data_IF_766324316632
#
_entry.id   IF_766324316632
#
_cell.length_a   1.000
_cell.length_b   1.000
_cell.length_c   1.000
_cell.angle_alpha   90.00
_cell.angle_beta   90.00
_cell.angle_gamma   90.00
#
_symmetry.space_group_name_H-M   'P 1'
#
loop_
_entity.id
_entity.type
_entity.pdbx_description
1 polymer ?
#
# COMPACT_ATOMS: atom_id res chain seq x y z
N UNK A 1 6.71 5.08 7.72
CA UNK A 1 6.54 5.62 6.32
C UNK A 1 5.95 7.22 6.60
N UNK A 2 6.65 8.65 6.05
CA UNK A 2 5.83 9.73 5.43
C UNK A 2 4.95 9.53 4.77
N UNK A 3 3.48 10.26 4.94
CA UNK A 3 2.26 11.01 4.02
C UNK A 3 2.33 12.15 4.31
N UNK A 4 1.92 12.33 2.83
CA UNK A 4 1.55 14.10 2.59
C UNK A 4 0.35 14.02 2.10
N UNK A 5 -0.37 15.37 2.99
CA UNK A 5 -1.98 15.18 2.22
C UNK A 5 -1.78 16.23 1.33
N UNK A 6 -2.71 15.45 -0.08
CA UNK A 6 -2.81 16.95 -1.17
C UNK A 6 -4.15 16.94 -1.76
N UNK A 7 -4.95 16.32 -0.33
CA UNK A 7 -6.97 16.72 -0.29
C UNK A 7 -6.75 18.44 0.44
N UNK A 8 -7.85 18.97 -0.32
CA UNK A 8 -7.95 20.51 0.81
C UNK A 8 -8.73 20.45 2.08
N UNK A 9 -8.81 19.27 2.45
CA UNK A 9 -9.38 18.50 3.85
C UNK A 9 -8.86 18.02 5.11
N UNK A 10 -8.22 18.20 5.81
CA UNK A 10 -8.23 17.28 7.08
C UNK A 10 -8.52 15.68 7.34
N UNK A 11 -7.35 15.12 6.98
CA UNK A 11 -7.62 13.80 7.18
C UNK A 11 -6.70 13.18 8.37
N UNK A 12 -7.32 12.61 9.24
CA UNK A 12 -6.88 12.00 10.32
C UNK A 12 -7.21 10.36 10.42
N UNK A 13 -5.78 9.68 10.56
CA UNK A 13 -5.77 8.63 10.65
C UNK A 13 -5.48 8.24 12.21
N UNK A 14 -7.03 7.32 12.53
CA UNK A 14 -6.78 6.59 13.81
C UNK A 14 -7.07 5.27 13.81
N UNK A 15 -5.43 4.82 13.96
CA UNK A 15 -4.65 3.45 14.52
C UNK A 15 -4.69 3.39 15.45
N UNK A 16 -4.78 1.93 16.08
CA UNK A 16 -4.40 1.21 17.64
C UNK A 16 -2.62 0.53 17.35
N UNK A 17 -2.02 1.45 17.83
CA UNK A 17 -0.54 0.87 18.02
C UNK A 17 -0.39 0.37 19.34
N UNK A 18 0.41 -1.17 19.81
CA UNK A 18 0.60 -1.82 21.07
C UNK A 18 -0.90 -1.60 21.98
N UNK A 19 -1.76 -1.54 21.44
CA UNK A 19 -3.38 -1.81 22.54
C UNK A 19 -3.46 0.00 22.70
N UNK A 20 -3.38 0.84 21.79
CA UNK A 20 -3.19 2.63 22.07
C UNK A 20 -3.81 2.94 20.84
N UNK A 21 -5.18 3.75 21.14
CA UNK A 21 -5.55 4.80 19.84
C UNK A 21 -4.44 5.57 19.73
N UNK A 22 -4.11 5.78 18.52
CA UNK A 22 -2.93 6.84 18.04
C UNK A 22 -3.69 7.36 16.93
N UNK A 23 -3.80 8.85 17.14
CA UNK A 23 -4.43 9.71 15.87
C UNK A 23 -2.91 10.43 15.43
N UNK A 24 -3.09 10.10 14.05
CA UNK A 24 -2.14 10.85 12.97
C UNK A 24 -2.97 11.97 11.93
N UNK A 25 -3.03 13.19 12.59
CA UNK A 25 -3.74 14.80 12.01
C UNK A 25 -2.61 15.10 10.79
N UNK A 26 -2.56 14.40 9.89
CA UNK A 26 -2.30 15.15 8.14
C UNK A 26 -2.96 16.29 7.73
N UNK A 27 -2.77 17.33 7.99
CA UNK A 27 -2.80 18.71 7.38
C UNK A 27 -3.13 19.05 6.03
N UNK A 28 -3.62 19.73 5.14
CA UNK A 28 -4.13 20.03 4.04
C UNK A 28 -2.93 21.27 3.57
N UNK A 29 -2.67 21.05 2.16
CA UNK A 29 -1.82 22.18 1.73
C UNK A 29 -0.10 22.13 1.97
N UNK A 30 0.24 23.30 2.21
CA UNK A 30 2.50 23.13 2.18
C UNK A 30 3.07 23.19 3.56
N UNK A 31 2.02 21.78 3.94
CA UNK A 31 1.76 21.09 5.63
C UNK A 31 3.03 20.19 5.22
N UNK A 32 4.29 20.01 6.48
CA UNK A 32 4.89 18.94 6.58
C UNK A 32 4.05 17.61 6.20
N UNK A 33 5.48 16.77 5.77
CA UNK A 33 4.43 15.59 5.69
C UNK A 33 4.58 14.41 6.96
N UNK A 34 3.71 14.23 7.56
CA UNK A 34 3.45 13.25 8.81
C UNK A 34 3.99 11.42 8.68
N UNK A 35 4.75 11.30 9.84
CA UNK A 35 5.43 9.90 9.87
C UNK A 35 4.29 9.17 10.52
N UNK A 36 4.20 8.20 9.76
CA UNK A 36 2.87 7.18 10.26
C UNK A 36 3.75 6.04 10.67
N UNK A 37 3.92 4.68 10.78
CA UNK A 37 3.93 3.35 10.86
C UNK A 37 2.96 2.56 9.41
N UNK A 38 3.83 1.39 9.49
CA UNK A 38 3.56 0.89 7.73
C UNK A 38 2.11 0.29 7.73
N UNK A 39 2.33 -0.34 9.21
CA UNK A 39 0.70 -0.95 9.58
C UNK A 39 -0.37 -0.21 9.21
N UNK A 40 -0.13 1.28 9.71
CA UNK A 40 -0.95 2.25 9.69
C UNK A 40 -1.56 2.81 7.80
N UNK A 41 -0.17 2.64 7.25
CA UNK A 41 -0.79 2.65 5.81
C UNK A 41 -1.06 1.42 4.94
N UNK A 42 -0.88 0.50 5.34
CA UNK A 42 -1.56 -0.52 4.92
C UNK A 42 -3.33 -1.07 5.22
N UNK A 43 -4.24 -0.18 5.77
CA UNK A 43 -5.63 -0.67 6.12
C UNK A 43 -6.14 0.07 5.00
N UNK A 44 -7.30 -0.20 4.64
CA UNK A 44 -8.05 -0.13 3.59
C UNK A 44 -8.54 1.18 3.29
N UNK A 45 -8.57 2.01 4.26
CA UNK A 45 -9.06 3.63 4.81
C UNK A 45 -7.30 4.38 4.04
N UNK A 46 -6.61 3.93 4.23
CA UNK A 46 -5.05 4.66 3.77
C UNK A 46 -4.88 4.35 2.47
N UNK A 47 -4.83 3.23 2.17
CA UNK A 47 -4.92 2.72 0.49
C UNK A 47 -5.58 3.05 -0.10
N UNK A 48 -7.29 3.44 0.14
CA UNK A 48 -7.91 4.33 -0.57
C UNK A 48 -7.70 5.27 -0.98
N UNK A 49 -7.12 6.54 0.16
CA UNK A 49 -6.96 7.57 -0.03
C UNK A 49 -5.42 7.68 -0.81
N UNK A 50 -4.74 6.87 -0.30
CA UNK A 50 -2.99 6.88 -1.30
C UNK A 50 -3.76 6.78 -2.88
N UNK A 51 -4.45 5.68 -2.85
CA UNK A 51 -5.20 5.41 -5.02
C UNK A 51 -5.96 6.64 -5.73
N UNK A 52 -6.77 7.25 -4.55
CA UNK A 52 -7.45 8.18 -5.18
C UNK A 52 -6.32 9.66 -4.84
N UNK A 53 -5.22 9.73 -4.28
CA UNK A 53 -4.62 11.04 -3.95
C UNK A 53 -4.83 12.10 -3.60
N UNK A 54 -6.00 10.96 -2.75
CA UNK A 54 -5.79 12.44 -1.35
C UNK A 54 -4.48 12.37 -0.49
N UNK A 55 -3.77 11.61 -0.32
CA UNK A 55 -2.19 10.91 0.52
C UNK A 55 -1.51 10.48 -0.83
N UNK A 56 -0.29 11.12 -0.02
CA UNK A 56 0.90 10.43 -1.00
C UNK A 56 1.89 10.38 -0.27
N UNK A 57 2.46 9.30 -0.65
CA UNK A 57 4.00 8.71 -0.35
C UNK A 57 4.83 10.03 -0.42
N UNK A 58 6.09 10.40 0.90
CA UNK A 58 7.19 11.42 0.97
C UNK A 58 8.27 10.33 1.34
N UNK A 59 9.00 10.41 1.19
CA UNK A 59 10.50 9.32 1.71
C UNK A 59 11.36 8.63 0.69
N UNK A 60 12.15 8.40 1.15
CA UNK A 60 13.15 7.23 0.04
C UNK A 60 13.22 5.76 0.03
N UNK A 61 11.71 5.32 0.01
CA UNK A 61 11.35 4.13 -0.40
C UNK A 61 9.73 4.13 -1.29
N UNK A 62 10.28 4.89 -2.75
CA UNK A 62 9.61 4.85 -3.70
C UNK A 62 9.22 3.35 -4.09
N UNK A 63 9.65 2.54 -3.28
CA UNK A 63 10.15 0.82 -4.23
C UNK A 63 9.61 0.17 -3.31
N UNK A 64 8.43 0.26 -3.02
CA UNK A 64 7.59 -1.58 -2.65
C UNK A 64 6.30 -1.01 -2.56
N UNK A 65 5.85 -1.18 -3.13
CA UNK A 65 3.63 -0.87 -3.25
C UNK A 65 3.72 -2.50 -2.05
N UNK A 66 3.31 -3.18 -0.93
CA UNK A 66 2.90 -3.80 -0.47
C UNK A 66 1.56 -4.67 -0.77
N UNK A 67 1.05 -3.69 -2.26
CA UNK A 67 -0.23 -3.97 -2.69
C UNK A 67 0.08 -5.45 -3.82
N UNK A 68 1.55 -5.31 -4.03
CA UNK A 68 1.43 -6.36 -4.76
C UNK A 68 1.07 -8.20 -4.14
N UNK A 69 0.74 -8.16 -3.17
CA UNK A 69 0.15 -9.46 -2.71
C UNK A 69 -1.13 -9.56 -3.72
N UNK A 70 -2.19 -9.26 -3.36
CA UNK A 70 -3.33 -8.83 -3.85
C UNK A 70 -3.36 -8.63 -5.42
N UNK A 71 -2.21 -8.00 -6.20
CA UNK A 71 -2.04 -7.86 -7.26
C UNK A 71 -1.53 -9.29 -8.36
N UNK A 72 -0.75 -9.72 -7.08
CA UNK A 72 0.06 -11.56 -8.07
C UNK A 72 -0.83 -12.53 -8.17
N UNK A 73 -1.63 -12.83 -7.42
CA UNK A 73 -2.89 -13.76 -7.63
C UNK A 73 -3.70 -13.15 -8.78
N UNK A 74 -4.09 -12.29 -8.78
CA UNK A 74 -5.07 -11.85 -10.01
C UNK A 74 -4.27 -11.81 -11.30
N UNK A 75 -2.92 -11.00 -11.05
CA UNK A 75 -2.05 -11.44 -12.42
C UNK A 75 -1.91 -12.65 -12.91
N UNK A 76 -1.53 -13.96 -11.94
CA UNK A 76 -1.10 -15.52 -12.42
C UNK A 76 -2.40 -15.85 -12.97
N UNK A 77 -3.64 -15.35 -12.39
CA UNK A 77 -5.23 -15.54 -12.81
C UNK A 77 -5.04 -15.41 -14.47
N UNK A 78 -4.98 -14.04 -14.72
CA UNK A 78 -4.84 -13.51 -16.12
C UNK A 78 -3.81 -13.97 -16.89
N UNK A 79 -2.52 -14.61 -16.71
CA UNK A 79 -1.82 -15.37 -17.10
C UNK A 79 -2.55 -16.68 -17.77
N UNK A 80 -3.51 -17.05 -16.72
CA UNK A 80 -3.83 -18.48 -16.83
C UNK A 80 -2.68 -19.47 -15.63
N UNK A 81 -1.97 -18.88 -14.57
CA UNK A 81 -1.80 -19.95 -13.73
C UNK A 81 -2.44 -20.00 -12.62
N UNK A 82 -2.77 -21.29 -12.30
CA UNK A 82 -3.44 -22.05 -11.15
C UNK A 82 -2.52 -21.15 -9.94
N UNK A 83 -3.01 -20.32 -9.02
CA UNK A 83 -2.19 -20.25 -8.11
C UNK A 83 -2.83 -20.89 -7.03
N UNK A 84 -1.94 -21.77 -5.87
CA UNK A 84 -2.17 -22.19 -4.95
C UNK A 84 -2.04 -21.55 -3.77
N UNK A 85 -3.21 -21.24 -2.83
CA UNK A 85 -3.00 -20.77 -1.46
C UNK A 85 -2.19 -20.79 -0.12
N UNK A 86 -1.32 -21.68 -0.32
CA UNK A 86 -0.20 -21.94 -0.07
C UNK A 86 1.12 -21.43 -0.78
N UNK A 87 1.04 -20.61 -1.35
CA UNK A 87 2.29 -20.40 -2.30
C UNK A 87 2.51 -18.81 -1.50
N UNK A 88 2.97 -18.93 -1.39
CA UNK A 88 3.88 -17.83 -1.07
C UNK A 88 4.67 -16.19 -2.21
N UNK A 89 4.26 -15.17 -1.66
CA UNK A 89 4.42 -14.05 -2.41
C UNK A 89 5.73 -14.29 -3.50
N UNK A 90 6.90 -15.02 -3.17
CA UNK A 90 7.95 -14.74 -4.05
C UNK A 90 7.71 -15.78 -5.31
N UNK A 91 6.86 -17.29 -4.58
CA UNK A 91 6.61 -17.97 -5.82
C UNK A 91 5.81 -17.67 -6.95
N UNK A 92 4.56 -16.50 -6.15
CA UNK A 92 3.87 -16.35 -7.68
C UNK A 92 4.52 -15.32 -8.68
N UNK A 93 5.32 -14.27 -7.71
CA UNK A 93 6.16 -13.66 -8.44
C UNK A 93 6.98 -14.10 -9.73
N UNK A 94 7.78 -15.23 -9.09
CA UNK A 94 8.83 -16.55 -10.07
C UNK A 94 7.63 -16.56 -11.18
N UNK A 95 6.68 -17.59 -10.89
CA UNK A 95 5.83 -17.88 -11.97
C UNK A 95 5.75 -16.86 -12.86
N UNK A 96 4.79 -15.49 -12.87
CA UNK A 96 4.09 -14.69 -12.97
C UNK A 96 5.06 -14.41 -14.17
N UNK A 97 6.38 -14.06 -13.72
CA UNK A 97 7.50 -13.49 -14.84
C UNK A 97 7.69 -14.33 -15.29
N UNK A 98 7.83 -15.71 -15.55
CA UNK A 98 8.33 -16.81 -15.94
C UNK A 98 7.18 -16.62 -17.16
N UNK A 99 5.66 -16.85 -17.14
CA UNK A 99 4.29 -16.75 -17.74
C UNK A 99 4.66 -15.42 -18.71
N UNK A 100 5.55 -14.37 -18.23
CA UNK A 100 5.19 -13.08 -18.94
C UNK A 100 6.64 -12.93 -19.99
N UNK A 101 7.87 -13.59 -19.29
CA UNK A 101 8.71 -14.07 -20.38
C UNK A 101 8.51 -14.76 -21.30
N UNK A 102 7.59 -15.83 -21.72
CA UNK A 102 7.09 -16.82 -22.51
C UNK A 102 6.67 -16.86 -23.50
N UNK A 103 5.80 -14.82 -23.42
CA UNK A 103 4.92 -14.47 -24.73
C UNK A 103 5.30 -13.40 -25.57
#
# INVERSE_FOLDING_TARGET
>A
MFLKNEAARLITINYLVDGTETSYPILPGENPAVEVPDAVAKIDFVKALLKNGDLRRVGADELQSEDDDEDLVAQAEALGIKVNKTWGENRLREEIAKAQAAQ
#
